data_IF_490553844675
#
_entry.id   IF_490553844675
#
_cell.length_a   1.000
_cell.length_b   1.000
_cell.length_c   1.000
_cell.angle_alpha   90.00
_cell.angle_beta   90.00
_cell.angle_gamma   90.00
#
_symmetry.space_group_name_H-M   'P 1'
#
loop_
_entity.id
_entity.type
_entity.pdbx_description
1 polymer ?
#
# COMPACT_ATOMS: atom_id res chain seq x y z
N UNK A 1 9.25 0.53 28.32
CA UNK A 1 10.01 -0.60 27.84
C UNK A 1 10.59 0.33 26.52
N UNK A 2 12.09 0.69 26.22
CA UNK A 2 12.63 1.39 25.74
C UNK A 2 12.86 0.98 24.06
N UNK A 3 12.61 1.66 23.65
CA UNK A 3 12.10 0.72 22.13
C UNK A 3 13.72 0.70 21.67
N UNK A 4 13.14 -0.48 20.43
CA UNK A 4 14.22 -0.41 19.19
C UNK A 4 14.79 0.90 18.50
N UNK A 5 13.88 2.18 18.33
CA UNK A 5 14.61 3.63 17.84
C UNK A 5 15.68 4.12 18.67
N UNK A 6 16.89 3.67 17.87
CA UNK A 6 17.90 4.25 18.71
C UNK A 6 19.05 2.97 18.31
N UNK A 7 18.91 1.88 18.31
CA UNK A 7 19.80 0.51 18.41
C UNK A 7 20.48 0.85 16.97
N UNK A 8 21.58 0.61 17.46
CA UNK A 8 23.09 0.80 16.07
C UNK A 8 22.44 -0.51 15.20
N UNK A 9 23.10 -0.77 14.21
CA UNK A 9 22.92 -1.77 13.04
C UNK A 9 23.46 -2.84 13.72
N UNK A 10 25.01 -2.86 14.39
CA UNK A 10 25.65 -3.98 14.45
C UNK A 10 25.17 -4.27 15.55
N UNK A 11 24.36 -3.82 16.77
CA UNK A 11 23.85 -4.01 17.78
C UNK A 11 22.41 -5.03 17.53
N UNK A 12 21.62 -4.58 16.41
CA UNK A 12 20.85 -5.23 16.07
C UNK A 12 21.24 -6.77 15.51
N UNK A 13 21.90 -6.82 14.86
CA UNK A 13 22.83 -7.65 13.60
C UNK A 13 23.03 -8.53 15.24
N UNK A 14 23.74 -8.32 16.17
CA UNK A 14 24.61 -8.77 17.22
C UNK A 14 23.41 -9.45 18.05
N UNK A 15 22.46 -9.25 18.03
CA UNK A 15 20.99 -9.75 18.70
C UNK A 15 20.69 -10.78 17.79
N UNK A 16 20.65 -11.35 17.03
CA UNK A 16 19.76 -11.54 15.15
C UNK A 16 18.60 -11.04 15.33
N UNK A 17 18.65 -9.76 15.05
CA UNK A 17 17.54 -8.56 14.99
C UNK A 17 17.53 -8.03 13.77
N UNK A 18 16.40 -8.61 12.53
CA UNK A 18 16.45 -8.07 11.25
C UNK A 18 15.40 -6.66 11.52
N UNK A 19 15.41 -5.50 11.21
CA UNK A 19 14.31 -4.67 11.02
C UNK A 19 14.17 -4.22 9.16
N UNK A 20 12.67 -4.77 9.31
CA UNK A 20 11.94 -3.76 7.92
C UNK A 20 11.51 -2.63 8.05
N UNK A 21 11.69 -1.65 7.20
CA UNK A 21 11.31 -0.21 6.99
C UNK A 21 9.86 -0.52 5.87
N UNK A 22 9.00 -0.05 6.35
CA UNK A 22 7.63 -0.14 4.87
C UNK A 22 7.53 1.45 5.22
N UNK A 23 7.56 1.90 3.75
CA UNK A 23 7.58 3.19 3.56
C UNK A 23 6.18 3.08 2.67
N UNK A 24 5.00 3.83 2.79
CA UNK A 24 3.54 3.70 1.65
C UNK A 24 2.82 4.94 1.34
N UNK A 25 2.09 5.26 0.33
CA UNK A 25 1.39 5.97 0.15
C UNK A 25 -0.07 5.70 0.17
N UNK A 26 -1.41 6.25 -0.41
CA UNK A 26 -2.59 6.28 -1.08
C UNK A 26 -2.97 7.70 -1.61
N UNK A 27 -4.10 6.95 -2.49
CA UNK A 27 -4.58 8.27 -3.31
C UNK A 27 -3.89 9.37 -3.53
N UNK A 28 -3.12 9.29 -4.69
CA UNK A 28 -1.80 10.31 -4.94
C UNK A 28 -2.65 11.08 -5.63
N UNK A 29 -3.97 10.79 -6.95
CA UNK A 29 -4.73 11.95 -7.38
C UNK A 29 -3.77 12.93 -8.37
N UNK A 30 -2.75 12.25 -8.60
CA UNK A 30 -1.79 12.76 -9.88
C UNK A 30 -1.38 14.06 -9.32
N UNK A 31 -0.84 14.71 -7.80
CA UNK A 31 -0.65 15.83 -7.44
C UNK A 31 1.05 15.64 -7.51
N UNK A 32 1.75 15.93 -8.87
CA UNK A 32 2.78 15.64 -8.96
C UNK A 32 3.40 17.29 -8.19
N UNK A 33 2.80 18.33 -8.04
CA UNK A 33 3.01 19.42 -7.74
C UNK A 33 2.71 19.57 -6.47
N UNK A 34 3.67 20.43 -5.03
CA UNK A 34 2.64 20.75 -3.88
C UNK A 34 1.59 21.40 -4.44
N UNK A 35 0.52 21.50 -3.41
CA UNK A 35 -0.10 22.53 -3.01
C UNK A 35 0.52 24.03 -3.23
N UNK A 36 -0.49 25.00 -3.67
CA UNK A 36 0.08 26.05 -3.29
C UNK A 36 0.46 26.98 -2.31
N UNK A 37 1.20 27.75 -2.12
CA UNK A 37 1.12 28.49 -0.44
C UNK A 37 -0.03 29.22 -0.24
N UNK A 38 -0.55 29.71 -1.03
CA UNK A 38 -1.97 30.23 -1.07
C UNK A 38 -3.36 29.43 -0.48
N UNK A 39 -2.85 27.85 -0.77
CA UNK A 39 -4.23 26.68 -0.24
C UNK A 39 -4.95 26.84 0.69
N UNK A 40 -6.22 27.13 1.10
CA UNK A 40 -6.84 27.38 2.33
C UNK A 40 -6.53 26.29 3.17
N UNK A 41 -6.46 24.78 3.12
CA UNK A 41 -6.08 23.62 3.94
C UNK A 41 -4.59 23.01 4.14
N UNK A 42 -4.47 23.28 3.03
CA UNK A 42 -2.64 22.51 2.71
C UNK A 42 -1.34 23.21 2.30
N UNK A 43 -1.36 24.53 2.06
CA UNK A 43 -0.59 25.46 2.05
C UNK A 43 0.86 24.56 1.61
N UNK A 44 1.67 24.93 0.64
CA UNK A 44 3.33 23.86 0.51
C UNK A 44 3.22 22.67 0.87
N UNK A 45 2.31 21.60 1.01
CA UNK A 45 2.01 20.42 1.28
C UNK A 45 2.08 19.56 -0.28
N UNK A 46 2.39 18.21 0.07
CA UNK A 46 2.25 17.20 -1.34
C UNK A 46 3.57 17.34 -2.10
N UNK A 47 3.55 16.95 -3.41
CA UNK A 47 4.08 16.69 -4.32
C UNK A 47 5.45 15.61 -3.99
N UNK A 48 5.40 15.33 -5.36
CA UNK A 48 6.42 14.10 -6.01
C UNK A 48 8.16 14.53 -5.32
N UNK A 49 8.67 15.51 -5.43
CA UNK A 49 9.89 15.82 -5.34
C UNK A 49 10.28 16.22 -3.64
N UNK A 50 9.55 16.55 -3.23
CA UNK A 50 9.64 16.36 -1.73
C UNK A 50 9.19 14.94 -0.79
N UNK A 51 8.77 14.16 -1.52
CA UNK A 51 8.14 12.54 -1.09
C UNK A 51 9.46 11.86 -1.51
N UNK A 52 10.00 12.25 -3.13
CA UNK A 52 11.37 11.61 -2.94
C UNK A 52 12.31 11.89 -2.61
N UNK A 53 12.60 13.16 -1.82
CA UNK A 53 13.94 13.16 -1.13
C UNK A 53 13.63 13.07 0.32
N UNK A 54 12.44 12.69 1.38
CA UNK A 54 12.79 11.76 2.21
C UNK A 54 12.61 10.99 1.92
N UNK A 55 12.26 10.02 0.80
CA UNK A 55 12.21 8.75 0.60
C UNK A 55 14.08 8.12 0.45
N UNK A 56 14.57 8.82 -0.35
CA UNK A 56 16.47 8.85 -0.53
C UNK A 56 16.90 8.95 0.59
N UNK A 57 16.46 9.66 1.56
CA UNK A 57 17.24 10.10 2.50
C UNK A 57 16.80 8.70 3.47
N UNK A 58 15.90 8.19 3.62
CA UNK A 58 15.52 6.84 4.34
C UNK A 58 16.42 5.66 3.83
N UNK A 59 16.21 5.51 2.56
CA UNK A 59 16.98 4.28 2.06
C UNK A 59 18.32 4.47 1.52
N UNK A 60 18.91 5.96 2.26
CA UNK A 60 20.45 6.02 2.52
C UNK A 60 20.89 5.16 3.45
N UNK A 61 19.96 5.56 4.96
CA UNK A 61 20.15 4.83 6.22
C UNK A 61 19.58 3.64 6.49
N UNK A 62 18.49 2.92 5.86
CA UNK A 62 17.80 1.63 6.10
C UNK A 62 17.89 0.58 4.72
N UNK A 63 18.83 -0.18 4.89
CA UNK A 63 18.70 -1.70 4.04
C UNK A 63 17.29 -2.06 3.53
N UNK A 64 16.93 -2.49 4.27
CA UNK A 64 15.14 -3.29 4.08
C UNK A 64 13.95 -2.29 4.12
N UNK A 65 14.27 -1.82 3.05
CA UNK A 65 12.75 -0.69 2.54
C UNK A 65 11.91 -1.20 1.75
N UNK A 66 11.20 -1.37 1.98
CA UNK A 66 9.65 -1.26 1.10
C UNK A 66 8.60 -0.63 0.56
N UNK A 67 8.35 -0.13 -0.29
CA UNK A 67 7.96 1.33 -0.86
C UNK A 67 6.48 0.53 -1.36
N UNK A 68 5.58 1.07 -1.26
CA UNK A 68 4.23 0.73 -1.37
C UNK A 68 3.39 1.67 -1.71
N UNK A 69 2.19 1.14 -2.38
CA UNK A 69 1.17 2.53 -2.58
C UNK A 69 -0.54 1.67 -2.64
N UNK A 70 -1.41 2.07 -2.23
CA UNK A 70 -2.53 1.70 -2.38
C UNK A 70 -3.87 1.97 -2.73
N UNK A 71 -2.91 2.29 -4.24
CA UNK A 71 -3.77 3.22 -5.40
C UNK A 71 -4.63 4.51 -5.71
N UNK A 72 -5.45 4.23 -6.59
CA UNK A 72 -5.91 5.88 -6.78
C UNK A 72 -4.41 6.64 -6.95
N UNK A 73 -3.66 6.06 -8.13
CA UNK A 73 -2.74 6.94 -8.56
C UNK A 73 -2.84 8.09 -9.83
N UNK A 74 -3.96 8.15 -10.20
CA UNK A 74 -4.05 8.68 -11.73
C UNK A 74 -5.21 10.21 -11.31
N UNK A 75 -6.45 10.39 -11.42
CA UNK A 75 -7.17 11.42 -11.29
C UNK A 75 -7.14 12.52 -10.48
N UNK A 76 -7.48 13.52 -10.61
CA UNK A 76 -7.33 14.60 -9.80
C UNK A 76 -6.56 15.84 -10.14
N UNK A 77 -5.42 15.95 -11.12
CA UNK A 77 -5.09 17.18 -11.34
C UNK A 77 -5.02 17.51 -12.76
N UNK A 78 -5.23 18.42 -13.47
CA UNK A 78 -4.42 19.19 -15.20
C UNK A 78 -3.45 17.61 -15.70
N UNK A 79 -2.00 16.69 -15.01
CA UNK A 79 -1.70 16.70 -15.08
C UNK A 79 -1.70 14.88 -15.92
N UNK A 80 -3.03 14.51 -15.06
CA UNK A 80 -3.69 13.35 -15.47
C UNK A 80 -4.56 13.74 -16.75
N UNK A 81 -4.96 15.12 -17.14
CA UNK A 81 -5.70 15.27 -18.47
C UNK A 81 -4.82 15.22 -19.34
N UNK A 82 -3.25 16.30 -19.27
CA UNK A 82 -2.61 15.76 -20.70
C UNK A 82 -1.42 14.75 -20.54
N UNK A 83 -1.35 14.19 -19.51
CA UNK A 83 0.20 12.90 -19.93
C UNK A 83 -0.78 11.64 -19.37
N UNK A 84 -2.34 11.38 -19.04
CA UNK A 84 -3.24 10.31 -19.10
C UNK A 84 -2.32 8.88 -18.34
N UNK A 85 -1.41 9.35 -16.82
CA UNK A 85 -0.42 8.98 -16.18
C UNK A 85 0.37 8.49 -16.71
N UNK A 86 1.28 8.72 -17.78
CA UNK A 86 2.78 8.39 -18.01
C UNK A 86 3.73 9.00 -16.88
N UNK A 87 3.46 10.38 -16.39
CA UNK A 87 4.00 10.94 -15.27
C UNK A 87 4.72 10.34 -14.05
N UNK A 88 2.98 10.03 -13.67
CA UNK A 88 3.06 9.35 -12.03
C UNK A 88 3.68 8.15 -12.15
N UNK A 89 3.62 7.34 -13.40
CA UNK A 89 4.30 6.31 -13.17
C UNK A 89 5.74 6.11 -13.69
N UNK A 90 5.86 7.14 -14.40
CA UNK A 90 7.72 7.00 -14.28
C UNK A 90 8.10 7.96 -13.06
N UNK A 91 7.66 8.67 -12.23
CA UNK A 91 8.22 9.33 -11.11
C UNK A 91 7.94 8.23 -10.27
N UNK A 92 6.77 7.50 -9.57
CA UNK A 92 6.93 6.30 -8.95
C UNK A 92 7.72 5.43 -9.03
N UNK A 93 8.40 4.52 -10.54
CA UNK A 93 9.85 4.22 -10.83
C UNK A 93 10.94 4.41 -10.43
N UNK A 94 10.81 6.31 -10.35
CA UNK A 94 12.27 6.97 -10.26
C UNK A 94 12.35 7.29 -8.94
N UNK A 95 10.95 7.29 -7.84
CA UNK A 95 11.22 7.14 -6.43
C UNK A 95 11.53 5.31 -5.94
N UNK A 96 11.15 4.46 -6.77
CA UNK A 96 11.61 3.43 -6.91
C UNK A 96 10.35 2.40 -6.06
N UNK A 97 9.27 2.96 -6.01
CA UNK A 97 7.81 2.32 -6.13
C UNK A 97 8.26 0.66 -6.02
N UNK A 98 7.79 -0.25 -5.20
CA UNK A 98 8.10 -1.96 -5.02
C UNK A 98 6.81 -2.50 -5.46
N UNK A 99 5.46 -2.07 -5.23
CA UNK A 99 4.26 -2.12 -5.36
C UNK A 99 2.95 -1.31 -5.19
N UNK A 100 1.86 -1.74 -6.15
CA UNK A 100 1.16 -1.24 -5.98
C UNK A 100 -0.53 -1.94 -6.08
N UNK A 101 -1.53 -1.48 -5.19
CA UNK A 101 -2.81 -2.08 -6.06
C UNK A 101 -3.82 -1.01 -7.02
N UNK A 102 -4.79 -1.07 -7.02
CA UNK A 102 -5.77 -0.29 -7.88
C UNK A 102 -6.62 0.04 -7.02
N UNK A 103 -6.86 1.97 -7.64
CA UNK A 103 -8.22 2.09 -7.20
C UNK A 103 -9.23 2.31 -7.87
N UNK A 104 -10.61 3.21 -8.06
CA UNK A 104 -11.20 3.22 -8.60
C UNK A 104 -10.83 4.26 -9.70
N UNK A 105 -10.37 5.11 -9.40
CA UNK A 105 -9.96 6.60 -10.36
C UNK A 105 -8.64 5.94 -11.44
N UNK A 106 -8.08 5.01 -10.84
CA UNK A 106 -7.36 4.45 -12.09
C UNK A 106 -7.89 3.65 -13.18
N UNK A 107 -9.28 3.53 -13.23
CA UNK A 107 -9.70 3.55 -14.46
C UNK A 107 -10.86 4.25 -15.32
N UNK A 108 -10.50 5.30 -14.90
CA UNK A 108 -10.95 7.21 -15.13
C UNK A 108 -10.94 7.33 -16.48
N UNK A 109 -9.95 6.90 -17.31
CA UNK A 109 -9.56 6.71 -18.70
C UNK A 109 -9.64 5.09 -19.53
N UNK A 110 -10.15 4.15 -18.88
CA UNK A 110 -10.12 2.74 -18.86
C UNK A 110 -9.03 1.54 -18.79
N UNK A 111 -9.45 0.99 -18.78
CA UNK A 111 -8.25 -0.54 -18.84
C UNK A 111 -7.26 -0.28 -19.77
N UNK A 112 -7.48 -0.01 -21.14
CA UNK A 112 -6.73 0.22 -21.87
C UNK A 112 -5.74 1.25 -21.22
N UNK A 113 -5.79 2.22 -21.08
CA UNK A 113 -4.78 3.30 -20.78
C UNK A 113 -4.22 3.00 -19.58
N UNK A 114 -4.80 2.27 -18.34
CA UNK A 114 -3.50 1.06 -17.16
C UNK A 114 -3.00 0.57 -18.08
N UNK A 115 -3.41 -0.24 -19.09
CA UNK A 115 -2.00 -0.97 -19.67
C UNK A 115 -1.28 -0.20 -20.81
N UNK A 116 -1.46 0.87 -21.21
CA UNK A 116 -0.74 1.75 -21.99
C UNK A 116 -0.21 2.61 -21.53
N UNK A 117 0.00 2.37 -19.62
CA UNK A 117 0.48 3.39 -18.77
C UNK A 117 1.66 2.08 -18.15
N UNK A 118 1.70 0.53 -17.69
CA UNK A 118 2.20 0.13 -17.25
C UNK A 118 3.87 -0.43 -17.82
N UNK A 119 4.08 0.04 -19.39
CA UNK A 119 5.21 0.14 -19.44
C UNK A 119 6.14 0.93 -18.48
N UNK A 120 5.91 2.29 -18.31
CA UNK A 120 6.41 2.94 -17.14
C UNK A 120 6.47 2.69 -15.96
N UNK A 121 5.71 1.68 -15.24
CA UNK A 121 6.00 1.36 -13.99
C UNK A 121 6.74 0.45 -13.88
N UNK A 122 8.03 -0.02 -12.83
CA UNK A 122 8.93 -0.37 -13.24
C UNK A 122 8.98 -1.24 -11.43
N UNK A 123 6.98 -1.24 -10.93
CA UNK A 123 7.33 -1.79 -9.85
C UNK A 123 5.49 -2.62 -9.91
N UNK A 124 5.40 -3.48 -9.22
CA UNK A 124 4.12 -4.86 -9.50
C UNK A 124 3.14 -4.15 -8.96
N UNK A 125 2.20 -4.72 -9.92
CA UNK A 125 0.85 -4.66 -9.51
C UNK A 125 0.00 -5.72 -9.21
N UNK A 126 -0.21 -5.90 -7.97
CA UNK A 126 -1.30 -6.57 -7.31
C UNK A 126 -2.63 -6.19 -6.55
N UNK A 127 -4.02 -6.70 -7.56
CA UNK A 127 -5.17 -7.28 -6.80
C UNK A 127 -6.27 -8.25 -6.96
N UNK A 128 -6.19 -9.24 -5.69
CA UNK A 128 -7.11 -10.20 -5.75
C UNK A 128 -8.15 -10.36 -6.16
N UNK A 129 -9.04 -9.84 -5.65
CA UNK A 129 -10.41 -9.39 -5.40
C UNK A 129 -10.75 -9.34 -6.72
N UNK A 130 -10.01 -9.00 -7.84
CA UNK A 130 -10.50 -8.52 -9.61
C UNK A 130 -10.39 -9.82 -10.46
N UNK A 131 -11.63 -10.28 -11.43
CA UNK A 131 -10.75 -11.32 -12.25
C UNK A 131 -11.31 -10.62 -13.42
N UNK A 132 -9.82 -10.22 -14.49
CA UNK A 132 -9.77 -9.61 -15.60
C UNK A 132 -9.71 -10.41 -16.83
N UNK A 133 -10.50 -11.51 -16.83
CA UNK A 133 -11.03 -12.61 -17.78
C UNK A 133 -11.28 -11.52 -18.87
N UNK A 134 -10.83 -11.82 -20.41
CA UNK A 134 -10.96 -11.23 -21.19
C UNK A 134 -11.24 -9.76 -21.46
N UNK A 135 -10.25 -9.26 -20.59
CA UNK A 135 -10.10 -7.92 -20.55
C UNK A 135 -8.92 -7.26 -20.95
N UNK A 136 -8.54 -5.89 -21.28
CA UNK A 136 -6.95 -5.68 -21.52
C UNK A 136 -6.12 -6.24 -20.29
N UNK A 137 -6.46 -5.91 -19.01
CA UNK A 137 -5.76 -6.41 -17.92
C UNK A 137 -5.16 -8.16 -17.55
N UNK A 138 -5.94 -8.45 -18.36
CA UNK A 138 -6.11 -9.79 -18.55
C UNK A 138 -4.44 -10.19 -18.13
N UNK A 139 -3.73 -11.38 -16.94
CA UNK A 139 -2.99 -11.78 -16.88
C UNK A 139 -1.69 -10.64 -16.59
N UNK A 140 -1.75 -9.35 -16.58
CA UNK A 140 -0.93 -8.44 -16.25
C UNK A 140 -0.95 -8.11 -14.97
N UNK A 141 -1.82 -8.12 -13.65
CA UNK A 141 -2.18 -8.02 -12.25
C UNK A 141 -2.21 -9.35 -11.50
N UNK A 142 -1.43 -9.56 -10.86
CA UNK A 142 -1.04 -10.67 -10.10
C UNK A 142 -2.12 -10.48 -8.88
N UNK A 143 -2.49 -11.86 -7.89
CA UNK A 143 -3.08 -11.52 -6.50
C UNK A 143 -2.04 -11.01 -5.78
N UNK A 144 -1.21 -11.64 -5.81
CA UNK A 144 0.05 -10.95 -4.97
C UNK A 144 1.62 -11.29 -5.33
N UNK A 145 2.25 -10.61 -4.25
CA UNK A 145 3.65 -10.83 -4.58
C UNK A 145 4.41 -11.15 -3.32
N UNK A 146 5.33 -11.75 -3.59
CA UNK A 146 6.61 -12.19 -2.39
C UNK A 146 7.85 -11.48 -2.53
N UNK A 147 8.45 -10.45 -1.58
CA UNK A 147 9.48 -9.75 -1.56
C UNK A 147 10.75 -10.34 -0.43
N UNK A 148 11.94 -10.39 -0.86
CA UNK A 148 13.05 -11.22 0.14
C UNK A 148 13.52 -9.47 0.47
N UNK A 149 13.95 -9.53 1.76
CA UNK A 149 14.24 -8.41 2.28
C UNK A 149 15.08 -8.78 4.37
N UNK A 150 16.38 -8.59 3.66
CA UNK A 150 17.08 -8.92 5.54
C UNK A 150 16.77 -10.47 5.53
N UNK A 151 16.85 -11.08 4.78
CA UNK A 151 16.60 -12.84 5.28
C UNK A 151 14.67 -12.71 5.21
N UNK A 152 13.72 -11.83 5.35
CA UNK A 152 12.93 -11.87 5.61
C UNK A 152 11.88 -12.53 4.04
N UNK A 153 10.66 -13.33 4.36
CA UNK A 153 10.00 -13.47 3.02
C UNK A 153 8.40 -12.37 3.34
N UNK A 154 8.31 -11.58 2.80
CA UNK A 154 7.19 -10.47 2.82
C UNK A 154 6.01 -11.00 2.11
N UNK A 155 4.95 -11.01 1.73
CA UNK A 155 3.68 -11.50 0.99
C UNK A 155 2.84 -10.21 1.15
N UNK A 156 2.85 -9.86 -0.28
CA UNK A 156 1.93 -8.29 -0.33
C UNK A 156 1.17 -9.02 -1.19
N UNK A 157 -0.41 -8.43 -1.03
CA UNK A 157 -1.60 -8.69 -1.85
C UNK A 157 -2.50 -7.50 -1.69
N UNK A 158 -3.02 -7.14 -2.39
CA UNK A 158 -4.07 -6.12 -3.34
C UNK A 158 -5.67 -6.69 -2.95
N UNK A 159 -6.61 -5.86 -2.77
CA UNK A 159 -8.06 -5.31 -2.57
C UNK A 159 -8.33 -4.03 -3.40
N UNK A 160 -9.05 -4.09 -4.39
CA UNK A 160 -9.98 -3.17 -4.53
C UNK A 160 -11.55 -3.06 -4.38
N UNK A 161 -11.89 -1.98 -5.07
CA UNK A 161 -13.64 -1.48 -4.38
C UNK A 161 -14.23 -2.04 -5.33
N UNK A 162 -15.54 -2.48 -5.06
CA UNK A 162 -16.79 -2.52 -5.74
C UNK A 162 -16.89 -1.38 -7.15
N UNK A 163 -16.49 -1.70 -8.29
CA UNK A 163 -15.85 -0.47 -9.39
C UNK A 163 -17.88 -0.22 -9.42
N UNK A 164 -18.76 -0.98 -9.60
CA UNK A 164 -20.32 -1.12 -9.75
C UNK A 164 -20.64 0.37 -8.80
N UNK A 165 -21.41 1.09 -9.98
CA UNK A 165 -21.79 2.72 -9.51
C UNK A 165 -20.32 3.42 -9.25
N UNK A 166 -19.57 3.06 -8.91
CA UNK A 166 -18.22 4.17 -9.09
C UNK A 166 -17.70 4.99 -10.13
N UNK A 167 -17.20 3.60 -11.22
CA UNK A 167 -17.07 3.80 -12.23
C UNK A 167 -17.73 3.46 -13.57
N UNK A 168 -18.17 3.93 -14.79
CA UNK A 168 -18.99 3.60 -16.14
C UNK A 168 -18.58 1.78 -16.32
N UNK A 169 -19.45 1.23 -16.43
CA UNK A 169 -19.30 -0.10 -16.95
C UNK A 169 -17.96 -0.25 -18.02
N UNK A 170 -18.50 0.62 -19.19
CA UNK A 170 -17.77 0.23 -20.04
C UNK A 170 -16.12 0.46 -19.86
N UNK A 171 -15.73 1.07 -19.20
CA UNK A 171 -14.10 1.56 -18.58
C UNK A 171 -13.59 0.34 -17.96
N UNK A 172 -13.99 -0.43 -17.07
CA UNK A 172 -13.76 -1.52 -15.89
C UNK A 172 -14.37 -2.89 -16.79
N UNK A 173 -14.95 -2.92 -18.00
CA UNK A 173 -15.21 -4.22 -19.12
C UNK A 173 -15.89 -5.07 -18.00
N UNK A 174 -15.26 -6.31 -18.01
CA UNK A 174 -16.31 -7.66 -17.77
C UNK A 174 -15.43 -7.83 -16.65
N UNK A 175 -14.61 -7.02 -15.98
CA UNK A 175 -13.51 -7.34 -14.52
C UNK A 175 -14.78 -7.70 -13.61
N UNK A 176 -14.53 -8.98 -13.24
CA UNK A 176 -15.46 -9.75 -11.67
C UNK A 176 -14.80 -9.08 -10.42
N UNK A 177 -16.03 -8.59 -9.83
CA UNK A 177 -15.57 -8.81 -8.12
C UNK A 177 -15.92 -9.52 -7.55
N UNK A 178 -14.98 -10.06 -6.81
CA UNK A 178 -14.78 -11.14 -5.72
C UNK A 178 -15.22 -10.45 -3.83
N UNK A 179 -16.13 -10.98 -2.97
CA UNK A 179 -16.05 -11.28 -1.81
C UNK A 179 -14.70 -10.70 -1.28
N UNK A 180 -14.07 -9.63 -0.59
CA UNK A 180 -12.96 -8.81 -0.69
C UNK A 180 -12.36 -9.80 0.86
N UNK A 181 -13.69 -10.16 1.81
CA UNK A 181 -12.91 -10.88 2.82
C UNK A 181 -12.84 -12.70 2.96
N UNK A 182 -13.45 -13.08 2.01
CA UNK A 182 -13.16 -14.46 1.32
C UNK A 182 -12.10 -14.50 0.61
N UNK A 183 -11.50 -13.37 0.07
CA UNK A 183 -10.55 -13.53 -0.96
C UNK A 183 -9.37 -13.04 0.05
N UNK A 184 -9.09 -12.16 0.72
CA UNK A 184 -8.14 -11.58 1.49
C UNK A 184 -7.70 -13.28 2.72
N UNK A 185 -8.59 -13.72 2.81
CA UNK A 185 -8.66 -14.96 4.26
C UNK A 185 -7.96 -16.29 3.41
N UNK A 186 -8.60 -16.12 1.78
CA UNK A 186 -7.29 -17.08 0.80
C UNK A 186 -6.09 -16.79 0.44
N UNK A 187 -5.98 -15.67 0.08
CA UNK A 187 -5.01 -14.96 -0.39
C UNK A 187 -3.97 -15.11 1.51
N UNK A 188 -4.24 -14.88 2.49
CA UNK A 188 -3.44 -14.56 3.49
C UNK A 188 -2.87 -16.01 4.04
N UNK A 189 -3.99 -16.87 4.38
CA UNK A 189 -3.76 -18.15 4.16
C UNK A 189 -2.65 -18.97 3.59
N UNK A 190 -2.52 -18.76 2.28
CA UNK A 190 -1.54 -18.93 1.09
C UNK A 190 -0.14 -18.44 1.52
N UNK A 191 -0.20 -16.97 1.79
CA UNK A 191 0.84 -16.65 1.64
C UNK A 191 1.37 -16.75 2.92
N UNK A 192 1.24 -16.97 3.97
CA UNK A 192 1.18 -17.42 5.61
C UNK A 192 1.98 -19.00 5.69
N UNK A 193 0.84 -20.17 4.91
CA UNK A 193 0.67 -21.79 5.70
C UNK A 193 1.80 -22.04 4.15
N UNK A 194 1.85 -21.57 3.29
CA UNK A 194 2.23 -22.81 1.92
C UNK A 194 3.88 -21.77 1.34
N UNK A 195 3.45 -20.53 1.50
CA UNK A 195 5.03 -19.44 0.95
C UNK A 195 5.65 -18.96 1.83
N UNK A 196 5.06 -19.34 3.18
CA UNK A 196 6.18 -19.40 4.18
C UNK A 196 6.65 -17.66 4.41
N UNK A 197 5.33 -16.97 4.41
CA UNK A 197 6.02 -15.56 4.70
C UNK A 197 6.28 -15.18 6.52
N UNK A 198 7.13 -14.34 6.20
CA UNK A 198 6.76 -13.58 7.77
C UNK A 198 6.08 -13.16 8.20
N UNK A 199 5.93 -12.12 6.96
CA UNK A 199 4.95 -11.08 7.26
C UNK A 199 4.01 -10.75 6.28
N UNK A 200 2.81 -10.44 6.01
CA UNK A 200 1.67 -10.34 5.54
C UNK A 200 1.18 -9.11 5.28
N UNK A 201 1.42 -8.57 4.53
CA UNK A 201 0.63 -6.91 3.60
C UNK A 201 -0.60 -7.11 2.75
N UNK A 202 -1.35 -6.41 2.85
CA UNK A 202 -2.54 -5.99 2.55
C UNK A 202 -2.72 -4.29 1.87
N UNK A 203 -2.77 -4.44 0.69
CA UNK A 203 -2.59 -3.02 -0.17
C UNK A 203 -4.56 -2.97 -0.22
N UNK A 204 -4.76 -2.45 1.00
CA UNK A 204 -6.69 -2.13 0.40
C UNK A 204 -7.36 -0.83 -0.19
N UNK A 205 -8.11 -0.94 -1.42
CA UNK A 205 -8.48 0.09 -2.03
C UNK A 205 -10.36 0.13 -1.40
N UNK A 206 -10.31 -0.29 -0.12
CA UNK A 206 -11.64 -0.75 0.15
C UNK A 206 -12.45 0.56 0.65
N UNK A 207 -11.82 1.33 1.49
CA UNK A 207 -11.94 2.12 2.29
C UNK A 207 -11.79 2.08 3.92
N UNK A 208 -11.20 2.84 4.82
CA UNK A 208 -11.13 2.92 5.64
C UNK A 208 -12.49 2.49 6.59
N UNK A 209 -13.21 3.24 7.05
CA UNK A 209 -14.76 2.76 7.19
C UNK A 209 -15.62 3.44 7.23
N UNK A 210 -17.09 2.45 6.45
CA UNK A 210 -18.51 3.48 6.50
C UNK A 210 -19.21 3.27 7.51
N UNK A 211 -20.44 3.73 7.38
CA UNK A 211 -21.75 4.02 8.15
C UNK A 211 -22.71 2.86 7.81
N UNK A 212 -22.73 2.25 6.27
CA UNK A 212 -23.29 0.98 5.86
C UNK A 212 -22.44 -0.28 6.78
N UNK A 213 -23.05 -1.41 5.41
CA UNK A 213 -22.79 -2.26 5.45
C UNK A 213 -21.51 -2.83 4.34
N UNK A 214 -21.08 -1.65 3.86
CA UNK A 214 -20.11 -2.26 2.94
C UNK A 214 -18.90 -2.28 3.77
N UNK A 215 -18.16 -3.69 3.01
CA UNK A 215 -16.78 -3.83 3.31
C UNK A 215 -15.91 -2.82 3.25
N UNK A 216 -15.27 -2.83 4.81
CA UNK A 216 -14.18 -1.59 4.84
C UNK A 216 -12.88 -2.47 5.31
N UNK A 217 -11.88 -1.52 5.65
CA UNK A 217 -10.86 -2.06 6.01
C UNK A 217 -10.56 -2.33 7.31
N UNK A 218 -11.99 -1.92 8.59
CA UNK A 218 -11.67 -2.27 9.58
C UNK A 218 -12.80 -3.39 9.74
N UNK A 219 -13.73 -3.65 8.99
CA UNK A 219 -14.60 -5.48 8.32
C UNK A 219 -13.51 -6.02 8.22
N UNK A 220 -12.78 -5.74 7.22
CA UNK A 220 -11.32 -6.94 6.90
C UNK A 220 -10.35 -7.04 8.23
N UNK A 221 -10.07 -6.42 8.92
CA UNK A 221 -9.25 -6.44 10.48
C UNK A 221 -9.61 -7.09 11.13
N UNK A 222 -11.56 -7.18 11.34
CA UNK A 222 -11.98 -8.38 12.35
C UNK A 222 -12.53 -9.41 11.83
N UNK A 223 -12.55 -9.54 10.68
CA UNK A 223 -13.09 -11.07 9.65
C UNK A 223 -11.98 -11.64 9.29
N UNK A 224 -10.66 -11.22 9.09
CA UNK A 224 -9.99 -11.92 8.41
C UNK A 224 -8.59 -12.64 9.24
N UNK A 225 -8.12 -13.82 8.54
CA UNK A 225 -6.84 -14.39 9.32
C UNK A 225 -5.55 -13.68 8.81
N UNK A 226 -4.21 -14.49 9.35
CA UNK A 226 -3.14 -14.49 8.94
C UNK A 226 -2.63 -13.14 8.60
N UNK A 227 -3.39 -11.94 8.38
CA UNK A 227 -2.97 -10.31 7.68
C UNK A 227 -2.08 -10.15 9.22
N UNK A 228 -1.14 -9.71 8.74
CA UNK A 228 -0.12 -8.61 9.77
C UNK A 228 -0.53 -6.95 9.75
N UNK A 229 -0.68 -6.44 8.59
CA UNK A 229 -1.03 -5.14 8.48
C UNK A 229 -1.84 -4.73 6.98
N UNK A 230 -3.20 -4.12 7.40
CA UNK A 230 -3.91 -3.65 6.30
C UNK A 230 -3.42 -1.87 5.95
N UNK A 231 -2.80 -1.76 4.86
CA UNK A 231 -2.62 -0.40 4.38
C UNK A 231 -3.68 0.20 3.57
N UNK A 232 -4.63 1.13 3.70
CA UNK A 232 -5.79 1.79 3.30
C UNK A 232 -5.96 2.80 2.00
N UNK A 233 -6.64 2.82 1.37
CA UNK A 233 -7.03 4.02 0.66
C UNK A 233 -7.95 4.28 0.51
N UNK A 234 -8.85 5.04 -0.80
CA UNK A 234 -9.99 5.04 -0.93
C UNK A 234 -10.92 6.81 -0.38
N UNK A 235 -10.98 6.34 1.00
CA UNK A 235 -11.65 7.38 2.47
C UNK A 235 -10.54 8.21 2.36
N UNK A 236 -9.70 8.51 2.00
CA UNK A 236 -8.47 9.88 2.25
C UNK A 236 -8.84 9.99 3.73
N UNK A 237 -8.99 9.15 4.57
CA UNK A 237 -8.68 9.03 6.12
C UNK A 237 -6.95 9.15 6.24
N UNK A 238 -6.94 10.40 6.78
CA UNK A 238 -5.63 10.42 8.07
C UNK A 238 -5.60 9.71 9.11
N UNK A 239 -4.91 9.04 9.42
CA UNK A 239 -4.17 8.20 10.69
C UNK A 239 -3.13 8.40 10.79
N UNK A 240 -3.28 9.47 12.45
CA UNK A 240 -1.92 9.93 12.97
C UNK A 240 -0.96 8.55 13.49
N UNK A 241 -1.82 7.56 13.15
CA UNK A 241 -1.31 6.32 13.94
C UNK A 241 -2.05 4.91 13.07
N UNK A 242 -1.67 3.64 13.13
CA UNK A 242 -2.37 2.93 12.83
C UNK A 242 -3.16 2.69 13.98
N UNK A 243 -4.54 1.90 13.84
CA UNK A 243 -5.11 1.69 14.66
C UNK A 243 -5.47 -0.12 14.54
N UNK A 244 -5.77 -0.44 16.10
CA UNK A 244 -5.12 -1.94 16.25
C UNK A 244 -6.67 -2.63 16.23
N UNK A 245 -6.83 -3.41 15.68
CA UNK A 245 -8.12 -4.51 15.72
C UNK A 245 -7.50 -5.81 16.08
N UNK A 246 -8.44 -7.22 16.82
CA UNK A 246 -8.50 -8.24 16.79
C UNK A 246 -9.06 -9.05 15.41
N UNK A 247 -7.95 -9.93 15.38
CA UNK A 247 -8.92 -10.39 14.16
C UNK A 247 -9.54 -11.42 14.74
N UNK A 248 -10.37 -12.48 13.20
CA UNK A 248 -10.99 -13.84 13.75
C UNK A 248 -10.24 -14.45 14.58
N UNK A 249 -9.12 -14.64 14.39
CA UNK A 249 -8.04 -15.54 15.90
C UNK A 249 -7.61 -14.65 17.00
N UNK A 250 -8.06 -13.63 17.17
CA UNK A 250 -7.72 -12.42 18.18
C UNK A 250 -6.42 -11.97 18.44
N UNK A 251 -5.83 -12.41 17.14
CA UNK A 251 -4.39 -11.69 16.80
C UNK A 251 -4.49 -9.91 16.37
N UNK A 252 -3.46 -9.57 16.86
CA UNK A 252 -3.71 -8.25 16.52
C UNK A 252 -3.17 -7.47 14.84
N UNK A 253 -4.18 -6.99 14.05
CA UNK A 253 -3.78 -6.36 13.11
C UNK A 253 -3.75 -5.06 13.16
N UNK A 254 -2.67 -4.31 12.10
CA UNK A 254 -3.27 -2.86 12.22
C UNK A 254 -3.66 -2.72 11.02
N UNK A 255 -4.54 -0.87 10.87
CA UNK A 255 -4.90 -0.49 9.91
C UNK A 255 -4.33 0.62 9.71
N UNK A 256 -4.33 1.13 8.64
CA UNK A 256 -3.72 2.83 8.79
C UNK A 256 -3.83 3.18 7.42
N UNK A 257 -3.86 4.72 6.84
CA UNK A 257 -3.78 5.24 5.86
C UNK A 257 -3.28 6.66 5.66
N UNK A 258 -2.61 7.62 4.69
CA UNK A 258 -2.20 8.69 4.95
C UNK A 258 -2.95 9.62 4.56
N UNK A 259 -4.29 9.54 4.32
CA UNK A 259 -4.73 10.84 3.88
C UNK A 259 -5.07 10.38 2.10
N UNK A 260 -4.36 11.75 1.84
CA UNK A 260 -4.25 11.53 0.45
C UNK A 260 -3.45 12.69 -0.69
N UNK A 261 -3.37 12.56 -1.89
CA UNK A 261 -2.53 14.14 -2.70
C UNK A 261 -1.38 13.97 -2.14
N UNK A 262 -0.24 12.82 -1.55
CA UNK A 262 0.82 12.55 -1.29
C UNK A 262 1.21 13.72 -0.19
N UNK A 263 0.16 14.17 0.70
CA UNK A 263 0.42 15.00 1.61
C UNK A 263 0.87 14.26 3.10
N UNK A 264 1.50 13.39 3.11
CA UNK A 264 1.43 12.22 3.77
C UNK A 264 2.34 11.08 3.85
N UNK A 265 3.33 10.91 3.89
CA UNK A 265 4.15 9.44 3.80
C UNK A 265 4.21 8.77 5.60
N UNK A 266 3.58 7.44 4.78
CA UNK A 266 3.42 6.87 5.99
C UNK A 266 5.17 5.62 6.22
N UNK A 267 5.24 5.64 7.20
CA UNK A 267 6.45 4.65 7.65
C UNK A 267 6.11 3.77 8.88
N UNK A 268 6.97 2.63 8.81
CA UNK A 268 6.58 1.30 9.66
C UNK A 268 7.76 0.72 9.69
N UNK A 269 7.99 0.47 10.73
CA UNK A 269 9.69 0.27 11.06
C UNK A 269 9.32 -1.53 12.14
N UNK A 270 9.28 -2.40 11.10
CA UNK A 270 8.70 -3.65 12.05
C UNK A 270 10.26 -4.47 12.38
N UNK A 271 10.45 -4.70 13.47
CA UNK A 271 11.77 -5.25 14.05
C UNK A 271 11.12 -7.07 13.89
N UNK A 272 11.99 -8.16 13.69
CA UNK A 272 12.13 -9.56 13.74
C UNK A 272 13.08 -10.01 14.73
N UNK A 273 12.74 -10.91 15.44
CA UNK A 273 14.06 -11.80 15.51
C UNK A 273 14.19 -13.56 15.46
N UNK A 274 15.40 -13.65 15.54
CA UNK A 274 15.39 -14.92 15.41
C UNK A 274 15.33 -15.75 15.87
N UNK A 275 14.45 -17.05 16.09
CA UNK A 275 14.56 -17.55 17.54
C UNK A 275 14.46 -19.16 16.54
N UNK A 276 15.30 -20.25 17.14
CA UNK A 276 14.82 -21.54 16.27
C UNK A 276 14.21 -21.64 14.95
N UNK A 277 15.23 -21.28 14.00
CA UNK A 277 14.45 -21.56 12.66
C UNK A 277 13.16 -20.76 12.56
N UNK A 278 12.43 -19.90 12.85
CA UNK A 278 11.41 -18.99 12.75
C UNK A 278 11.56 -17.45 13.12
N UNK A 279 11.36 -16.74 12.28
CA UNK A 279 11.15 -15.53 12.52
C UNK A 279 9.85 -15.01 13.22
N UNK A 280 10.05 -14.19 14.29
CA UNK A 280 8.82 -13.42 14.64
C UNK A 280 8.81 -12.12 14.85
N UNK A 281 7.75 -11.73 14.94
CA UNK A 281 7.31 -9.93 14.71
C UNK A 281 7.54 -9.67 16.82
N UNK A 282 8.52 -8.43 17.01
CA UNK A 282 8.76 -8.10 18.75
C UNK A 282 7.90 -6.78 18.35
N UNK A 283 7.96 -6.19 17.74
CA UNK A 283 7.55 -5.11 17.62
C UNK A 283 7.60 -4.33 16.46
N UNK A 284 6.93 -3.44 16.13
CA UNK A 284 6.46 -2.14 14.99
C UNK A 284 6.37 -0.52 15.53
N UNK A 285 6.90 -0.04 14.83
CA UNK A 285 6.80 1.49 14.98
C UNK A 285 6.16 1.94 14.75
N UNK A 286 5.89 3.00 14.50
CA UNK A 286 4.80 3.90 13.27
C UNK A 286 4.74 4.64 13.83
N UNK A 287 5.17 5.76 12.39
CA UNK A 287 5.77 7.08 12.25
C UNK A 287 4.98 7.74 10.78
N UNK A 288 4.33 8.89 11.11
CA UNK A 288 3.81 9.59 9.96
C UNK A 288 4.94 9.94 9.67
N UNK A 289 5.26 10.87 8.04
CA UNK A 289 6.13 11.87 7.85
C UNK A 289 5.11 12.55 6.62
N UNK A 290 4.91 13.99 7.51
CA UNK A 290 4.29 15.11 6.64
C UNK A 290 5.10 15.52 5.68
N UNK A 291 4.60 15.47 4.38
CA UNK A 291 5.40 16.44 3.04
C UNK A 291 6.39 17.80 3.69
N UNK A 292 6.04 18.39 4.93
CA UNK A 292 6.46 19.70 4.96
C UNK A 292 7.60 19.33 5.44
N UNK A 293 8.89 18.28 5.40
CA UNK A 293 10.29 18.17 5.14
C UNK A 293 11.03 17.95 4.20
#
# INVERSE_FOLDING_TARGET
MYGFAGMSKNLMLDKGITKLVILYTNDQHSRIDPFPANDPKNPDQGGFARRASVIKKIRATEPNVLLLDAGDIFQGTPYFNLYQGEVEYKLMSEMGYDCTTLGNHDFDLGMENVVKQMPHAKFDFVCANYIFKNTPLENKIKPYKIYNRGGLRIGVFGLGIELAGLVSKKLYGDTQYFNPVMVANDIAKTLKKEEKCDYVICLSHLGYKYEDKKVSDMTLSEETKDIDIIIGAHTHTFLEKPVLKANAEKKEVHVTQVGWAGIWLGRIDVAFSHNNKKNSTETAYYKILKSQA
#
